data_IF_740243908496
#
_entry.id   IF_740243908496
#
_cell.length_a   1.000
_cell.length_b   1.000
_cell.length_c   1.000
_cell.angle_alpha   90.00
_cell.angle_beta   90.00
_cell.angle_gamma   90.00
#
_symmetry.space_group_name_H-M   'P 1'
#
loop_
_entity.id
_entity.type
_entity.pdbx_description
1 polymer ?
#
# COMPACT_ATOMS: atom_id res chain seq x y z
N UNK A 1 -11.47 10.69 15.69
CA UNK A 1 -11.30 9.12 15.68
C UNK A 1 -13.02 8.52 15.53
N UNK A 2 -14.25 9.16 15.86
CA UNK A 2 -15.33 8.68 15.38
C UNK A 2 -15.60 8.30 13.88
N UNK A 3 -14.80 8.92 12.81
CA UNK A 3 -15.19 7.92 11.56
C UNK A 3 -14.46 7.24 11.23
N UNK A 4 -13.46 6.84 11.89
CA UNK A 4 -12.84 5.97 11.50
C UNK A 4 -13.34 4.23 11.94
N UNK A 5 -14.16 4.51 12.73
CA UNK A 5 -15.31 3.67 13.51
C UNK A 5 -16.21 3.25 12.73
N UNK A 6 -16.99 4.52 12.42
CA UNK A 6 -18.04 4.92 11.35
C UNK A 6 -17.98 4.34 10.23
N UNK A 7 -16.70 4.29 9.55
CA UNK A 7 -16.15 3.80 8.26
C UNK A 7 -16.33 3.06 7.94
N UNK A 8 -16.66 1.76 7.91
CA UNK A 8 -16.00 0.29 7.49
C UNK A 8 -14.86 0.10 6.36
N UNK A 9 -14.94 1.26 5.27
CA UNK A 9 -14.19 1.05 4.24
C UNK A 9 -13.11 1.38 4.33
N UNK A 10 -12.52 2.39 5.64
CA UNK A 10 -11.39 2.90 5.71
C UNK A 10 -10.97 1.98 6.87
N UNK A 11 -9.81 1.52 6.39
CA UNK A 11 -8.84 0.24 7.17
C UNK A 11 -7.46 1.44 7.91
N UNK A 12 -7.27 0.59 9.25
CA UNK A 12 -5.65 1.37 9.75
C UNK A 12 -4.58 0.15 9.36
N UNK A 13 -3.86 0.71 9.88
CA UNK A 13 -2.68 -1.17 9.94
C UNK A 13 -3.33 -1.85 11.21
N UNK A 14 -3.41 -2.82 10.56
CA UNK A 14 -3.48 -4.21 11.79
C UNK A 14 -2.59 -3.99 12.83
N UNK A 15 -1.60 -4.29 12.51
CA UNK A 15 -0.31 -4.53 13.56
C UNK A 15 -0.62 -2.83 14.53
N UNK A 16 -1.21 -2.06 14.45
CA UNK A 16 -1.14 -0.91 15.46
C UNK A 16 -1.44 -1.47 17.13
N UNK A 17 -0.86 -0.76 17.68
CA UNK A 17 -1.40 -0.84 19.41
C UNK A 17 -2.68 -1.76 19.85
N UNK A 18 -2.77 -2.55 20.75
CA UNK A 18 -3.93 -3.01 21.09
C UNK A 18 -4.75 -1.91 21.64
N UNK A 19 -6.34 -1.76 21.38
CA UNK A 19 -7.00 -0.91 21.56
C UNK A 19 -7.24 0.45 20.67
N UNK A 20 -6.28 0.23 19.28
CA UNK A 20 -6.24 1.09 18.55
C UNK A 20 -8.14 0.89 18.03
N UNK A 21 -8.39 2.72 17.75
CA UNK A 21 -10.09 2.21 16.40
C UNK A 21 -9.81 2.29 15.58
N UNK A 22 -11.21 1.54 14.94
CA UNK A 22 -11.23 1.16 13.65
C UNK A 22 -10.75 -0.17 12.81
N UNK A 23 -10.46 -0.90 12.29
CA UNK A 23 -10.27 -2.34 11.66
C UNK A 23 -9.08 -2.23 10.94
N UNK A 24 -8.08 -3.09 10.72
CA UNK A 24 -6.89 -2.80 10.29
C UNK A 24 -7.12 -4.15 8.81
N UNK A 25 -8.31 -5.11 9.00
CA UNK A 25 -8.64 -6.25 7.90
C UNK A 25 -10.35 -6.03 7.85
N UNK A 26 -11.10 -6.50 6.35
CA UNK A 26 -12.14 -5.84 5.45
C UNK A 26 -12.10 -6.75 4.46
N UNK A 27 -13.42 -7.63 4.00
CA UNK A 27 -13.41 -8.41 3.79
C UNK A 27 -14.75 -7.49 2.44
N UNK A 28 -14.98 -6.66 1.46
CA UNK A 28 -15.52 -6.14 0.54
C UNK A 28 -16.17 -7.26 -0.39
N UNK A 29 -17.51 -6.81 -0.61
CA UNK A 29 -18.20 -7.25 -2.04
C UNK A 29 -18.16 -6.38 -3.49
N UNK A 30 -17.21 -6.91 -4.64
CA UNK A 30 -17.03 -6.14 -5.39
C UNK A 30 -18.41 -5.91 -6.14
N UNK A 31 -18.56 -4.95 -7.55
CA UNK A 31 -20.20 -4.97 -8.26
C UNK A 31 -20.45 -6.48 -8.88
N UNK A 32 -19.24 -7.07 -9.02
CA UNK A 32 -19.73 -8.98 -9.46
C UNK A 32 -19.63 -9.79 -8.67
N UNK A 33 -20.13 -9.40 -6.96
CA UNK A 33 -20.32 -10.27 -6.12
C UNK A 33 -18.99 -11.06 -5.55
N UNK A 34 -17.86 -10.96 -6.12
CA UNK A 34 -16.75 -11.29 -5.99
C UNK A 34 -16.29 -10.60 -4.07
N UNK A 35 -15.95 -11.48 -3.35
CA UNK A 35 -15.59 -10.94 -2.22
C UNK A 35 -13.69 -10.59 -2.12
N UNK A 36 -13.26 -9.59 -1.60
CA UNK A 36 -12.25 -8.93 -1.83
C UNK A 36 -11.72 -8.45 -0.55
N UNK A 37 -10.62 -9.37 0.48
CA UNK A 37 -10.00 -9.24 1.07
C UNK A 37 -8.97 -8.00 1.26
N UNK A 38 -8.82 -6.99 2.12
CA UNK A 38 -8.34 -6.34 2.68
C UNK A 38 -7.14 -6.24 3.59
N UNK A 39 -5.95 -5.94 3.72
CA UNK A 39 -5.15 -5.94 4.76
C UNK A 39 -4.18 -4.60 4.95
N UNK A 40 -4.42 -4.07 5.76
CA UNK A 40 -2.97 -3.00 5.61
C UNK A 40 -2.17 -3.40 6.57
N UNK A 41 -0.92 -3.26 6.89
CA UNK A 41 0.23 -3.60 7.61
C UNK A 41 0.92 -2.43 7.57
N UNK A 42 1.33 -2.21 8.81
CA UNK A 42 2.73 -1.11 8.87
C UNK A 42 3.74 -1.69 9.32
N UNK A 43 5.32 -1.19 8.65
CA UNK A 43 6.47 -1.73 8.75
C UNK A 43 7.18 -1.37 10.19
N UNK A 44 7.53 -2.11 10.98
CA UNK A 44 8.58 -1.93 11.98
C UNK A 44 9.85 -1.09 11.94
N UNK A 45 10.44 -0.88 10.89
CA UNK A 45 11.73 -0.39 10.87
C UNK A 45 11.78 0.90 10.34
N UNK A 46 12.26 1.93 11.36
CA UNK A 46 12.39 3.08 11.04
C UNK A 46 10.57 3.84 10.94
N UNK A 47 9.88 3.00 11.47
CA UNK A 47 8.40 3.75 11.22
C UNK A 47 7.54 4.00 13.00
N UNK A 48 6.72 4.12 13.13
CA UNK A 48 6.30 4.54 14.58
C UNK A 48 6.38 3.30 14.82
N UNK A 49 6.30 3.32 16.53
CA UNK A 49 6.19 2.29 17.22
C UNK A 49 4.52 1.44 17.30
N UNK A 50 4.75 0.02 16.86
CA UNK A 50 3.71 -0.61 15.86
C UNK A 50 3.85 -2.43 16.88
N UNK A 51 3.03 -2.85 17.10
CA UNK A 51 3.43 -4.82 17.15
C UNK A 51 4.29 -5.14 16.05
N UNK A 52 4.60 -6.43 16.38
CA UNK A 52 4.86 -7.33 14.99
C UNK A 52 4.68 -7.64 13.63
N UNK A 53 4.77 -6.74 12.60
CA UNK A 53 4.31 -6.79 11.41
C UNK A 53 4.14 -8.34 10.53
N UNK A 54 5.31 -8.75 11.17
CA UNK A 54 5.07 -10.58 10.79
C UNK A 54 4.25 -11.23 11.39
N UNK A 55 3.98 -11.13 12.48
CA UNK A 55 3.50 -11.95 13.32
C UNK A 55 2.12 -11.54 13.13
N UNK A 56 1.71 -10.19 13.13
CA UNK A 56 -0.08 -9.28 12.28
C UNK A 56 -0.13 -10.69 10.87
N UNK A 57 1.08 -10.72 10.01
CA UNK A 57 0.81 -11.06 8.79
C UNK A 57 0.68 -12.78 9.11
N UNK A 58 1.30 -13.06 9.80
CA UNK A 58 0.96 -14.70 9.83
C UNK A 58 -0.29 -15.36 10.86
N UNK A 59 -0.87 -14.18 11.43
CA UNK A 59 -1.98 -14.47 12.01
C UNK A 59 -3.31 -14.50 10.89
N UNK A 60 -2.75 -13.26 9.89
CA UNK A 60 -3.78 -13.13 8.97
C UNK A 60 -3.98 -14.11 7.70
N UNK A 61 -3.12 -15.05 7.54
CA UNK A 61 -2.72 -16.21 6.44
C UNK A 61 -3.50 -16.96 7.21
N UNK A 62 -3.43 -17.37 8.33
CA UNK A 62 -4.23 -17.96 9.07
C UNK A 62 -5.53 -18.26 9.53
N UNK A 63 -6.03 -17.22 9.06
CA UNK A 63 -7.55 -16.18 9.71
C UNK A 63 -8.26 -16.46 8.24
N UNK A 64 -7.55 -15.73 7.27
CA UNK A 64 -8.17 -15.47 6.18
C UNK A 64 -7.32 -16.49 4.81
N UNK A 65 -7.93 -17.30 4.21
CA UNK A 65 -7.94 -18.03 3.70
C UNK A 65 -8.40 -17.47 1.71
N UNK A 66 -7.26 -17.29 0.48
CA UNK A 66 -7.54 -17.13 -0.61
C UNK A 66 -8.31 -18.26 -0.81
N UNK A 67 -9.75 -18.01 -1.79
CA UNK A 67 -10.61 -18.60 -2.49
C UNK A 67 -11.49 -19.49 -1.61
N UNK A 68 -11.34 -19.75 -0.19
CA UNK A 68 -12.19 -20.23 0.89
C UNK A 68 -13.25 -19.03 1.61
N UNK A 69 -12.11 -17.66 1.65
CA UNK A 69 -12.71 -16.89 3.05
C UNK A 69 -13.09 -15.62 1.66
N UNK A 70 -12.27 -15.50 0.84
CA UNK A 70 -12.25 -14.32 -0.04
C UNK A 70 -11.58 -14.60 -1.40
N UNK A 71 -12.47 -14.23 -2.84
CA UNK A 71 -12.25 -14.78 -4.00
C UNK A 71 -10.57 -14.03 -4.76
N UNK A 72 -10.56 -12.89 -3.32
CA UNK A 72 -9.19 -11.85 -3.98
C UNK A 72 -8.62 -11.43 -2.59
N UNK A 73 -7.64 -11.37 -2.38
CA UNK A 73 -6.61 -10.76 -1.61
C UNK A 73 -5.69 -9.59 -1.85
N UNK A 74 -5.65 -8.34 -0.93
CA UNK A 74 -5.08 -7.24 -1.19
C UNK A 74 -4.17 -7.29 0.25
N UNK A 75 -2.82 -6.76 -0.02
CA UNK A 75 -1.93 -6.11 1.17
C UNK A 75 -1.78 -5.25 0.86
N UNK A 76 -1.73 -4.25 1.83
CA UNK A 76 -1.08 -2.79 1.84
C UNK A 76 0.32 -2.99 2.56
N UNK A 77 1.25 -3.00 2.52
CA UNK A 77 2.56 -3.05 3.24
C UNK A 77 3.32 -2.08 3.10
N UNK A 78 2.52 -0.97 4.30
CA UNK A 78 2.92 0.83 4.34
C UNK A 78 4.55 0.14 5.07
N UNK A 79 5.27 0.66 5.21
CA UNK A 79 6.72 0.94 5.05
C UNK A 79 8.11 1.71 4.71
N UNK A 80 8.48 1.89 5.19
CA UNK A 80 9.86 2.27 4.97
C UNK A 80 10.99 1.57 3.89
N UNK A 81 11.42 0.50 4.58
CA UNK A 81 12.52 -0.22 4.41
C UNK A 81 12.06 -1.57 2.95
N UNK A 82 13.04 -0.82 1.98
CA UNK A 82 12.57 -2.19 1.37
C UNK A 82 12.66 -3.96 1.24
N UNK A 83 13.69 -3.95 2.26
CA UNK A 83 13.93 -5.46 2.32
C UNK A 83 12.70 -5.70 3.36
N UNK A 84 12.48 -5.05 4.11
CA UNK A 84 11.39 -5.35 4.82
C UNK A 84 9.61 -5.77 3.80
N UNK A 85 9.27 -4.96 2.86
CA UNK A 85 8.24 -4.91 2.21
C UNK A 85 8.66 -6.17 1.44
N UNK A 86 9.80 -6.51 0.64
CA UNK A 86 10.43 -7.90 -0.27
C UNK A 86 10.04 -9.00 0.80
N UNK A 87 10.48 -9.50 1.73
CA UNK A 87 10.44 -10.13 2.88
C UNK A 87 8.74 -10.66 3.16
N UNK A 88 8.11 -9.79 3.39
CA UNK A 88 6.81 -9.82 3.36
C UNK A 88 6.11 -10.38 2.08
N UNK A 89 6.66 -9.64 0.78
CA UNK A 89 6.10 -10.36 -0.51
C UNK A 89 5.94 -11.81 -0.78
N UNK A 90 7.18 -12.40 -0.57
CA UNK A 90 8.17 -13.61 -0.30
C UNK A 90 6.93 -14.55 1.31
N UNK A 91 6.66 -13.68 2.14
CA UNK A 91 6.05 -14.59 2.94
C UNK A 91 4.20 -15.04 2.40
N UNK A 92 3.81 -13.83 1.66
CA UNK A 92 2.35 -13.76 0.90
C UNK A 92 2.57 -14.59 -0.08
N UNK A 93 3.70 -15.07 -0.82
CA UNK A 93 3.57 -15.26 -2.02
C UNK A 93 2.69 -16.34 -2.63
N UNK A 94 1.74 -16.86 -3.26
CA UNK A 94 1.17 -18.00 -3.70
C UNK A 94 -0.32 -18.06 -2.61
N UNK A 95 -0.73 -16.49 -1.88
CA UNK A 95 -1.50 -17.20 -0.37
C UNK A 95 -2.37 -15.41 -0.26
N UNK A 96 -1.78 -14.79 -1.43
CA UNK A 96 -2.88 -13.64 -1.70
C UNK A 96 -2.38 -13.48 -3.12
N UNK A 97 -3.91 -12.31 -3.95
CA UNK A 97 -3.76 -11.88 -5.33
C UNK A 97 -2.67 -11.08 -5.48
N UNK A 98 -2.32 -9.95 -4.50
CA UNK A 98 -1.49 -9.00 -4.50
C UNK A 98 -0.86 -8.10 -3.01
N UNK A 99 0.26 -8.17 -3.15
CA UNK A 99 1.00 -7.09 -2.04
C UNK A 99 1.65 -5.60 -2.77
N UNK A 100 1.53 -5.24 -2.36
CA UNK A 100 1.69 -3.62 -2.95
C UNK A 100 2.36 -3.01 -1.48
N UNK A 101 3.60 -2.42 -1.95
CA UNK A 101 4.25 -1.15 -0.80
C UNK A 101 3.90 -0.03 -1.25
N UNK A 102 3.61 0.90 0.18
CA UNK A 102 2.87 2.11 0.36
C UNK A 102 4.40 2.85 1.21
N UNK A 103 4.54 4.17 1.53
CA UNK A 103 5.13 5.04 2.30
C UNK A 103 6.11 6.07 1.18
N UNK A 104 6.73 5.65 0.70
CA UNK A 104 8.00 6.23 -0.06
C UNK A 104 7.69 7.29 -1.05
N UNK A 105 6.25 7.57 -1.16
CA UNK A 105 5.82 8.19 -2.09
C UNK A 105 6.37 8.09 -3.64
N UNK A 106 7.20 7.17 -3.65
CA UNK A 106 8.10 6.96 -5.54
C UNK A 106 7.55 5.49 -6.14
N UNK A 107 7.36 5.79 -7.46
CA UNK A 107 6.88 4.11 -7.36
C UNK A 107 8.01 3.72 -8.26
N UNK A 108 8.31 2.45 -7.43
CA UNK A 108 9.28 1.56 -8.26
C UNK A 108 8.91 0.55 -8.76
N UNK A 109 10.05 0.05 -9.74
CA UNK A 109 10.15 -0.51 -11.22
C UNK A 109 10.35 -1.62 -11.11
N UNK A 110 9.75 -2.42 -9.79
CA UNK A 110 10.27 -4.04 -9.19
C UNK A 110 8.39 -4.64 -9.70
N UNK A 111 7.70 -4.09 -9.94
CA UNK A 111 6.56 -5.24 -10.45
C UNK A 111 6.83 -6.43 -11.31
N UNK A 112 5.77 -6.66 -10.48
CA UNK A 112 6.27 -8.40 -11.40
C UNK A 112 5.00 -9.30 -10.58
N UNK A 113 4.89 -10.55 -11.21
CA UNK A 113 4.28 -11.53 -10.44
C UNK A 113 4.97 -12.66 -10.17
N UNK A 114 5.36 -12.90 -8.80
CA UNK A 114 6.11 -13.86 -8.11
C UNK A 114 6.14 -15.30 -7.99
N UNK A 115 7.37 -16.05 -8.01
CA UNK A 115 6.98 -17.20 -8.71
C UNK A 115 5.82 -18.28 -8.22
N UNK A 116 5.11 -17.90 -7.03
CA UNK A 116 3.63 -18.60 -6.54
C UNK A 116 2.13 -17.93 -7.16
N UNK A 117 2.59 -16.97 -8.02
CA UNK A 117 1.25 -16.22 -8.63
C UNK A 117 0.80 -14.56 -7.60
N UNK A 118 1.37 -14.23 -6.38
CA UNK A 118 1.05 -13.21 -5.79
C UNK A 118 1.65 -11.73 -7.35
N UNK A 119 0.55 -10.69 -7.28
CA UNK A 119 1.39 -9.62 -7.87
C UNK A 119 2.03 -8.90 -6.78
N UNK A 120 3.27 -8.22 -7.43
CA UNK A 120 4.18 -7.61 -6.10
C UNK A 120 4.75 -6.20 -6.81
N UNK A 121 4.61 -5.53 -5.83
CA UNK A 121 5.56 -4.23 -6.18
C UNK A 121 5.89 -3.36 -4.83
N UNK A 122 7.35 -2.88 -4.77
CA UNK A 122 7.48 -2.41 -3.95
C UNK A 122 7.43 -1.10 -3.09
N UNK A 123 6.76 -0.47 -4.03
CA UNK A 123 5.91 0.92 -3.52
C UNK A 123 5.40 1.08 -4.75
N UNK A 124 3.99 1.39 -5.07
CA UNK A 124 3.29 2.00 -6.02
C UNK A 124 3.23 3.54 -5.85
N UNK A 125 3.87 3.98 -4.98
CA UNK A 125 3.83 5.66 -4.98
C UNK A 125 2.71 6.41 -5.09
N UNK A 126 2.26 7.61 -4.79
CA UNK A 126 1.57 8.15 -4.70
C UNK A 126 0.61 8.88 -5.61
N UNK A 127 -0.58 9.06 -5.12
CA UNK A 127 -1.33 10.26 -6.07
C UNK A 127 -1.06 11.18 -5.60
N UNK A 128 -1.02 12.53 -6.46
CA UNK A 128 -0.20 13.38 -6.44
C UNK A 128 0.17 14.10 -7.23
N UNK A 129 1.11 15.99 -6.76
CA UNK A 129 1.91 16.34 -7.88
C UNK A 129 3.20 16.04 -7.54
N UNK A 130 4.10 15.38 -8.61
CA UNK A 130 5.10 14.74 -8.54
C UNK A 130 6.40 15.82 -8.65
N UNK A 131 5.98 17.37 -8.96
CA UNK A 131 6.63 18.28 -9.27
C UNK A 131 6.61 19.05 -7.76
N UNK A 132 7.34 18.00 -6.63
CA UNK A 132 7.26 18.50 -5.24
C UNK A 132 8.46 17.68 -5.19
N UNK A 133 8.61 17.63 -3.29
CA UNK A 133 9.23 16.87 -2.55
C UNK A 133 7.94 15.72 -1.79
N UNK A 134 8.59 14.66 -2.60
CA UNK A 134 7.35 13.85 -1.81
C UNK A 134 6.01 14.59 -1.85
N UNK A 135 5.25 15.12 -2.83
CA UNK A 135 4.42 15.41 -2.28
C UNK A 135 4.20 16.88 -1.79
N UNK A 136 5.15 16.97 -0.99
CA UNK A 136 5.28 18.53 -0.31
C UNK A 136 5.99 19.66 -1.13
N UNK A 137 5.70 21.18 -0.33
CA UNK A 137 6.15 22.32 -1.69
C UNK A 137 7.34 22.22 -1.40
N UNK A 138 7.84 22.29 -2.53
CA UNK A 138 8.97 22.35 -3.50
C UNK A 138 10.48 23.35 -2.49
N UNK A 139 9.92 24.47 -2.79
CA UNK A 139 10.45 25.60 -2.01
C UNK A 139 10.69 25.47 -0.61
N UNK A 140 9.64 25.45 0.12
CA UNK A 140 9.71 24.95 1.61
C UNK A 140 10.48 23.99 1.92
N UNK A 141 10.29 23.01 1.16
CA UNK A 141 10.85 21.48 1.54
C UNK A 141 12.53 21.91 1.42
N UNK A 142 13.15 22.38 0.14
CA UNK A 142 14.60 23.28 0.14
C UNK A 142 15.15 23.97 1.25
N UNK A 143 14.13 24.76 1.86
CA UNK A 143 14.59 25.53 3.10
C UNK A 143 14.82 24.81 4.37
N UNK A 144 13.72 23.84 4.31
CA UNK A 144 13.87 23.43 5.26
C UNK A 144 14.99 22.26 5.95
N UNK A 145 15.67 21.62 4.56
CA UNK A 145 17.07 21.16 3.98
C UNK A 145 17.96 21.87 4.57
N UNK A 146 18.05 23.66 4.23
CA UNK A 146 18.72 23.95 4.57
C UNK A 146 19.03 24.75 5.83
N UNK A 147 18.08 24.87 6.44
CA UNK A 147 17.72 25.15 8.17
C UNK A 147 17.43 26.85 8.36
N UNK A 148 16.91 27.11 6.70
CA UNK A 148 16.61 28.35 6.66
C UNK A 148 15.37 29.03 7.98
N UNK A 149 15.49 30.11 8.47
CA UNK A 149 14.39 30.52 9.76
C UNK A 149 13.30 30.64 8.96
N UNK A 150 13.10 31.13 7.73
CA UNK A 150 12.01 30.82 6.99
C UNK A 150 11.00 30.48 6.72
N UNK A 151 11.94 28.89 6.75
CA UNK A 151 10.86 27.66 6.60
C UNK A 151 9.75 27.37 7.14
N UNK A 152 8.58 27.53 6.89
CA UNK A 152 7.51 26.83 7.71
C UNK A 152 6.77 25.85 7.92
N UNK A 153 5.62 25.32 8.39
CA UNK A 153 5.39 23.87 8.47
C UNK A 153 5.27 23.05 7.09
N UNK A 154 5.29 21.97 6.87
CA UNK A 154 4.95 21.35 5.27
C UNK A 154 3.51 21.43 4.76
N UNK A 155 3.22 21.68 4.01
CA UNK A 155 1.90 21.97 3.38
C UNK A 155 2.43 21.09 1.67
N UNK A 156 0.99 20.32 1.39
CA UNK A 156 1.07 19.97 0.34
C UNK A 156 1.51 20.76 -1.02
N UNK A 157 2.17 20.41 -1.95
CA UNK A 157 2.35 20.97 -3.24
C UNK A 157 1.13 20.63 -3.95
N UNK A 158 0.33 21.65 -4.91
CA UNK A 158 -1.05 21.99 -4.99
C UNK A 158 -1.15 22.07 -6.76
N UNK A 159 0.12 21.49 -7.25
CA UNK A 159 0.50 21.66 -8.83
C UNK A 159 -0.56 20.16 -9.71
N UNK A 160 -0.35 20.05 -10.77
CA UNK A 160 -1.23 18.86 -11.46
C UNK A 160 -0.52 17.45 -10.92
N UNK A 161 -1.77 17.07 -10.34
CA UNK A 161 -1.78 15.14 -9.77
C UNK A 161 -1.36 14.58 -10.75
N UNK A 162 -0.57 13.50 -10.31
CA UNK A 162 -0.28 12.13 -11.44
C UNK A 162 -0.69 11.57 -10.91
N UNK A 163 -1.88 10.00 -10.76
CA UNK A 163 -2.57 9.13 -10.22
C UNK A 163 -0.97 7.58 -10.58
N UNK A 164 -0.76 7.28 -9.67
CA UNK A 164 -0.11 6.25 -9.11
C UNK A 164 -0.16 4.90 -8.77
N UNK A 165 0.26 3.99 -9.41
CA UNK A 165 -0.81 2.62 -8.93
C UNK A 165 -0.41 1.10 -9.24
N UNK A 166 -1.19 0.21 -9.20
CA UNK A 166 -0.83 -1.31 -9.86
C UNK A 166 -2.06 -1.73 -10.06
N UNK A 167 -2.46 -2.22 -11.72
CA UNK A 167 -2.90 -2.99 -12.32
C UNK A 167 -3.00 -4.29 -11.79
N UNK A 168 -4.10 -5.37 -11.52
CA UNK A 168 -3.48 -6.66 -11.35
C UNK A 168 -4.69 -7.23 -12.31
N UNK A 169 -4.85 -8.34 -13.00
CA UNK A 169 -6.03 -9.12 -13.32
C UNK A 169 -5.57 -10.96 -12.74
N UNK A 170 -6.42 -11.11 -12.11
CA UNK A 170 -6.19 -12.40 -11.48
C UNK A 170 -7.36 -13.44 -11.93
N UNK A 171 -6.96 -14.57 -12.08
CA UNK A 171 -7.28 -15.79 -12.34
C UNK A 171 -8.76 -15.92 -11.50
N UNK A 172 -9.55 -16.31 -11.91
CA UNK A 172 -10.97 -16.67 -11.16
C UNK A 172 -10.85 -17.66 -10.24
N UNK A 173 -10.38 -18.92 -10.87
CA UNK A 173 -10.11 -20.21 -9.84
C UNK A 173 -9.61 -20.02 -9.19
N UNK A 174 -8.23 -19.81 -9.33
CA UNK A 174 -6.98 -19.36 -8.09
C UNK A 174 -6.83 -18.34 -7.33
N UNK A 175 -7.79 -17.42 -8.04
CA UNK A 175 -7.20 -15.93 -7.09
C UNK A 175 -6.01 -15.43 -7.29
N UNK A 176 -4.88 -15.85 -7.84
CA UNK A 176 -3.83 -15.68 -8.27
C UNK A 176 -3.43 -14.78 -9.70
N UNK A 177 -2.41 -13.94 -9.20
CA UNK A 177 -1.86 -13.15 -10.56
C UNK A 177 -1.87 -13.49 -11.93
N UNK A 178 -2.56 -13.25 -12.75
CA UNK A 178 -2.13 -13.64 -14.56
C UNK A 178 -1.15 -12.38 -15.04
N UNK A 179 -1.89 -11.16 -14.88
CA UNK A 179 -0.85 -10.47 -15.25
C UNK A 179 -0.53 -8.89 -14.44
N UNK A 180 0.35 -8.27 -14.28
CA UNK A 180 0.40 -6.82 -13.51
C UNK A 180 1.12 -6.14 -14.72
N UNK A 181 0.50 -5.01 -14.34
CA UNK A 181 1.16 -3.36 -14.90
C UNK A 181 0.82 -1.98 -14.22
N UNK A 182 1.77 -1.43 -14.49
CA UNK A 182 1.56 0.22 -13.61
C UNK A 182 0.97 0.80 -14.10
N UNK A 183 -0.37 1.41 -13.48
CA UNK A 183 -0.06 2.63 -13.99
C UNK A 183 0.54 4.02 -12.93
N UNK A 184 0.60 4.45 -14.43
CA UNK A 184 1.24 6.33 -14.10
C UNK A 184 0.32 6.95 -14.96
N UNK A 185 -0.07 7.39 -14.45
CA UNK A 185 -1.55 8.83 -15.15
C UNK A 185 -1.03 9.82 -14.70
N UNK A 186 -0.33 10.94 -15.50
CA UNK A 186 -0.11 12.44 -14.88
C UNK A 186 1.50 13.06 -15.79
N UNK A 187 1.69 14.76 -15.85
CA UNK A 187 2.41 15.24 -16.16
C UNK A 187 3.80 14.54 -15.91
N UNK A 188 4.03 14.44 -14.67
CA UNK A 188 5.27 14.95 -14.23
C UNK A 188 6.24 13.58 -14.23
N UNK A 189 5.60 12.78 -14.22
CA UNK A 189 6.23 11.38 -15.12
C UNK A 189 5.63 10.52 -16.13
N UNK A 190 6.44 9.75 -16.60
CA UNK A 190 6.35 8.88 -18.02
C UNK A 190 5.02 8.06 -17.97
N UNK A 191 3.46 8.43 -18.56
CA UNK A 191 2.61 7.90 -18.53
C UNK A 191 3.21 6.20 -19.08
N UNK A 192 2.65 5.46 -18.32
CA UNK A 192 2.19 3.87 -17.75
C UNK A 192 0.53 3.91 -17.96
N UNK A 193 0.34 2.24 -18.81
CA UNK A 193 -0.97 2.22 -19.22
C UNK A 193 -0.94 0.75 -19.73
#
# INVERSE_FOLDING_TARGET
MEFIISEKRLLRPENLVEGSPGAGIGIFNSKNNKKVAVINLMGNIFMKKCEDVFEAAKKFIQSVKLKEDADFIVVDMHGEITSEKMAMGYLFDGKVTMLVGTHTHVPTSDYRIMEKGTAYQTDIGMCGDYNSVIGMNRDNSLKKFFKDPSAIKHYPALGEATISGLMVIADNETGLANKVEPIVLGKCLENRI
#
